data_IF_032236330659
#
_entry.id   IF_032236330659
#
_cell.length_a   1.000
_cell.length_b   1.000
_cell.length_c   1.000
_cell.angle_alpha   90.00
_cell.angle_beta   90.00
_cell.angle_gamma   90.00
#
_symmetry.space_group_name_H-M   'P 1'
#
loop_
_entity.id
_entity.type
_entity.pdbx_description
1 polymer ?
#
# COMPACT_ATOMS: atom_id res chain seq x y z
N UNK A 1 -59.42 -54.84 8.59
CA UNK A 1 -58.80 -53.30 8.62
C UNK A 1 -57.14 -53.37 8.17
N UNK A 2 -57.40 -53.53 6.97
CA UNK A 2 -55.41 -53.32 6.61
C UNK A 2 -55.70 -53.05 4.65
N UNK A 3 -56.41 -51.52 4.78
CA UNK A 3 -56.44 -51.31 3.60
C UNK A 3 -56.83 -49.34 3.90
N UNK A 4 -56.48 -49.26 4.88
CA UNK A 4 -56.10 -47.72 5.29
C UNK A 4 -55.07 -47.40 5.14
N UNK A 5 -53.86 -48.40 6.22
CA UNK A 5 -52.67 -47.83 6.33
C UNK A 5 -51.45 -47.89 4.84
N UNK A 6 -51.65 -48.36 3.60
CA UNK A 6 -51.14 -48.29 2.85
C UNK A 6 -50.91 -47.25 1.97
N UNK A 7 -52.52 -46.10 1.79
CA UNK A 7 -52.60 -45.34 1.52
C UNK A 7 -52.81 -43.95 1.79
N UNK A 8 -52.58 -43.84 2.98
CA UNK A 8 -51.85 -42.82 4.17
C UNK A 8 -50.09 -43.15 3.62
N UNK A 9 -49.43 -44.06 3.48
CA UNK A 9 -48.03 -44.24 3.80
C UNK A 9 -47.88 -43.84 2.04
N UNK A 10 -48.53 -43.93 1.46
CA UNK A 10 -48.49 -43.51 -0.26
C UNK A 10 -48.34 -42.33 -0.36
N UNK A 11 -49.25 -41.64 0.17
CA UNK A 11 -50.03 -40.26 0.20
C UNK A 11 -48.69 -39.36 0.72
N UNK A 12 -48.54 -39.77 2.37
CA UNK A 12 -47.54 -39.40 3.13
C UNK A 12 -46.48 -39.06 2.24
N UNK A 13 -45.30 -40.32 1.48
CA UNK A 13 -43.87 -40.67 1.27
C UNK A 13 -44.16 -39.60 -0.09
N UNK A 14 -45.37 -39.76 -1.31
CA UNK A 14 -45.51 -38.54 -2.22
C UNK A 14 -45.40 -37.23 -1.46
N UNK A 15 -46.16 -36.79 -0.94
CA UNK A 15 -46.06 -35.35 -0.29
C UNK A 15 -44.86 -35.45 0.21
N UNK A 16 -43.72 -36.19 0.49
CA UNK A 16 -42.34 -35.89 1.39
C UNK A 16 -41.85 -36.02 0.48
N UNK A 17 -41.56 -36.78 -0.92
CA UNK A 17 -40.94 -36.69 -1.89
C UNK A 17 -41.16 -35.20 -2.91
N UNK A 18 -42.60 -35.15 -2.87
CA UNK A 18 -42.77 -33.34 -3.59
C UNK A 18 -42.21 -32.27 -3.02
N UNK A 19 -41.99 -32.29 -1.24
CA UNK A 19 -41.41 -31.35 -1.08
C UNK A 19 -39.67 -31.31 -1.18
N UNK A 20 -39.55 -32.32 -0.43
CA UNK A 20 -37.83 -32.79 -0.75
C UNK A 20 -37.69 -32.21 -2.15
N UNK A 21 -38.42 -32.83 -3.47
CA UNK A 21 -37.68 -32.05 -4.60
C UNK A 21 -37.70 -30.78 -4.60
N UNK A 22 -39.12 -30.04 -4.07
CA UNK A 22 -39.45 -28.73 -4.49
C UNK A 22 -38.23 -28.25 -3.69
N UNK A 23 -38.07 -28.76 -2.66
CA UNK A 23 -37.00 -27.40 -1.69
C UNK A 23 -35.55 -27.77 -2.51
N UNK A 24 -34.95 -29.54 -2.90
CA UNK A 24 -34.14 -29.23 -3.57
C UNK A 24 -33.97 -28.71 -5.09
N UNK A 25 -35.24 -28.47 -5.54
CA UNK A 25 -35.51 -27.54 -6.97
C UNK A 25 -35.12 -26.21 -6.44
N UNK A 26 -35.63 -25.74 -5.34
CA UNK A 26 -35.38 -24.13 -5.26
C UNK A 26 -34.61 -24.48 -4.40
N UNK A 27 -33.65 -24.97 -3.92
CA UNK A 27 -32.14 -24.90 -2.91
C UNK A 27 -30.92 -25.13 -4.33
N UNK A 28 -31.48 -25.93 -5.34
CA UNK A 28 -30.74 -25.44 -6.97
C UNK A 28 -31.15 -24.33 -7.52
N UNK A 29 -31.92 -23.68 -7.59
CA UNK A 29 -32.66 -22.74 -8.42
C UNK A 29 -31.99 -21.38 -7.88
N UNK A 30 -31.97 -21.35 -6.09
CA UNK A 30 -31.24 -20.12 -5.82
C UNK A 30 -29.40 -19.98 -5.49
N UNK A 31 -29.40 -21.71 -5.92
CA UNK A 31 -27.67 -22.19 -6.13
C UNK A 31 -27.70 -21.78 -7.75
N UNK A 32 -28.14 -21.95 -8.21
CA UNK A 32 -28.16 -21.52 -9.73
C UNK A 32 -28.20 -20.10 -9.58
N UNK A 33 -29.25 -19.08 -9.19
CA UNK A 33 -29.19 -17.91 -9.29
C UNK A 33 -28.36 -17.08 -8.46
N UNK A 34 -28.05 -18.32 -7.64
CA UNK A 34 -26.53 -17.44 -7.16
C UNK A 34 -25.54 -17.73 -7.64
N UNK A 35 -25.21 -18.70 -8.33
CA UNK A 35 -24.18 -18.84 -9.46
C UNK A 35 -24.59 -18.14 -10.60
N UNK A 36 -25.78 -17.62 -11.25
CA UNK A 36 -26.34 -17.04 -12.15
C UNK A 36 -25.88 -15.53 -11.81
N UNK A 37 -26.39 -15.11 -10.43
CA UNK A 37 -25.22 -13.78 -9.90
C UNK A 37 -23.90 -13.27 -9.80
N UNK A 38 -23.56 -15.05 -9.43
CA UNK A 38 -22.04 -15.14 -9.57
C UNK A 38 -21.41 -15.40 -10.96
N UNK A 39 -22.38 -15.92 -12.03
CA UNK A 39 -21.61 -15.45 -13.51
C UNK A 39 -22.13 -14.11 -13.87
N UNK A 40 -22.48 -12.86 -13.25
CA UNK A 40 -22.12 -11.89 -13.33
C UNK A 40 -20.48 -11.55 -12.42
N UNK A 41 -19.44 -12.14 -12.18
CA UNK A 41 -18.49 -11.84 -12.16
C UNK A 41 -17.99 -10.91 -13.05
N UNK A 42 -18.37 -9.72 -12.83
CA UNK A 42 -17.95 -8.80 -13.57
C UNK A 42 -15.88 -8.55 -13.99
N UNK A 43 -15.72 -8.82 -15.09
CA UNK A 43 -14.42 -9.13 -15.31
C UNK A 43 -13.93 -7.16 -14.85
N UNK A 44 -13.39 -7.04 -14.15
CA UNK A 44 -12.87 -5.81 -13.08
C UNK A 44 -11.65 -4.79 -14.09
N UNK A 45 -11.53 -5.46 -14.94
CA UNK A 45 -11.32 -4.42 -16.30
C UNK A 45 -12.35 -3.33 -16.15
N UNK A 46 -12.84 -2.56 -15.61
CA UNK A 46 -13.87 -1.70 -16.20
C UNK A 46 -13.66 -0.98 -17.68
N UNK A 47 -12.48 -0.38 -17.87
CA UNK A 47 -12.34 0.14 -19.11
C UNK A 47 -11.68 -1.15 -19.95
N UNK A 48 -12.60 -1.71 -20.65
CA UNK A 48 -12.64 -2.55 -21.96
C UNK A 48 -13.58 -2.55 -22.85
N UNK A 49 -13.39 -3.09 -24.27
CA UNK A 49 -14.27 -2.97 -25.25
C UNK A 49 -15.28 -3.69 -24.80
N UNK A 50 -16.64 -2.88 -24.69
CA UNK A 50 -18.38 -3.29 -24.24
C UNK A 50 -18.71 -3.69 -22.86
N UNK A 51 -17.81 -2.84 -22.25
CA UNK A 51 -17.89 -2.84 -20.61
C UNK A 51 -18.23 -1.58 -20.27
N UNK A 52 -17.77 -0.34 -20.87
CA UNK A 52 -18.20 1.14 -21.10
C UNK A 52 -19.10 1.84 -20.51
N UNK A 53 -20.45 1.53 -20.93
CA UNK A 53 -21.80 1.79 -20.29
C UNK A 53 -22.30 1.02 -18.71
N UNK A 54 -21.11 0.21 -18.72
CA UNK A 54 -21.54 -0.08 -17.26
C UNK A 54 -20.04 0.24 -16.47
N UNK A 55 -19.19 0.99 -16.67
CA UNK A 55 -18.57 1.96 -16.01
C UNK A 55 -19.72 2.73 -15.88
N UNK A 56 -19.68 3.73 -16.64
CA UNK A 56 -20.68 5.06 -16.65
C UNK A 56 -21.75 5.01 -15.48
N UNK A 57 -22.26 4.07 -15.87
CA UNK A 57 -23.70 3.68 -14.72
C UNK A 57 -22.84 3.41 -13.21
N UNK A 58 -22.01 2.54 -13.00
CA UNK A 58 -21.57 2.32 -11.10
C UNK A 58 -20.76 3.12 -10.88
N UNK A 59 -19.83 4.02 -12.12
CA UNK A 59 -18.80 4.95 -11.51
C UNK A 59 -19.81 6.20 -11.82
N UNK A 60 -20.61 7.00 -10.90
CA UNK A 60 -20.93 8.67 -11.00
C UNK A 60 -19.31 9.20 -10.82
N UNK A 61 -19.37 9.55 -12.28
CA UNK A 61 -17.87 10.40 -12.26
C UNK A 61 -18.42 12.36 -11.56
N UNK A 62 -19.59 12.53 -11.03
CA UNK A 62 -20.47 13.73 -10.34
C UNK A 62 -20.52 13.21 -8.80
N UNK A 63 -20.46 11.98 -8.50
CA UNK A 63 -20.26 11.74 -6.85
C UNK A 63 -18.91 12.63 -6.49
N UNK A 64 -18.70 12.90 -5.25
CA UNK A 64 -17.13 13.17 -4.65
C UNK A 64 -16.57 11.72 -3.96
N UNK A 65 -15.59 11.81 -4.81
CA UNK A 65 -14.76 10.05 -4.49
C UNK A 65 -14.23 10.49 -3.20
N UNK A 66 -14.46 11.34 -2.45
CA UNK A 66 -14.43 11.37 -1.13
C UNK A 66 -15.03 11.23 0.19
N UNK A 67 -16.51 11.02 -0.34
CA UNK A 67 -17.10 10.66 0.27
C UNK A 67 -17.60 9.72 1.76
N UNK A 68 -17.06 8.29 1.40
CA UNK A 68 -16.77 7.46 1.64
C UNK A 68 -15.23 7.15 2.36
N UNK A 69 -14.35 8.21 2.82
CA UNK A 69 -13.18 8.12 2.69
C UNK A 69 -12.58 8.05 4.29
N UNK A 70 -11.70 7.05 5.10
CA UNK A 70 -12.19 7.07 6.43
C UNK A 70 -11.63 8.24 6.87
N UNK A 71 -11.73 7.97 8.17
CA UNK A 71 -10.90 9.06 8.93
C UNK A 71 -9.56 8.34 9.10
N UNK A 72 -8.36 9.25 8.83
CA UNK A 72 -7.10 9.28 8.71
C UNK A 72 -6.68 10.09 9.89
N UNK A 73 -7.33 10.83 10.51
CA UNK A 73 -6.72 11.82 11.87
C UNK A 73 -5.71 10.92 12.62
N UNK A 74 -4.54 11.77 12.51
CA UNK A 74 -3.21 11.17 13.39
C UNK A 74 -2.35 10.29 12.28
N UNK A 75 -2.87 9.49 11.51
CA UNK A 75 -1.73 8.92 9.55
C UNK A 75 -1.06 10.06 9.42
N UNK A 76 0.08 9.99 8.98
CA UNK A 76 0.52 10.94 8.47
C UNK A 76 1.23 10.07 7.51
N UNK A 77 0.58 10.20 6.20
CA UNK A 77 1.59 9.33 5.13
C UNK A 77 2.61 10.10 4.44
N UNK A 78 3.53 9.55 4.15
CA UNK A 78 4.95 9.94 3.75
C UNK A 78 5.23 9.26 2.49
N UNK A 79 5.17 9.51 1.56
CA UNK A 79 5.10 9.07 0.00
C UNK A 79 6.91 9.48 -0.82
N UNK A 80 7.70 8.48 -0.96
CA UNK A 80 8.76 8.64 -1.35
C UNK A 80 8.72 8.01 -3.34
N UNK A 81 9.44 9.19 -3.83
CA UNK A 81 9.82 8.63 -5.25
C UNK A 81 11.58 8.97 -5.79
N UNK A 82 11.23 8.68 -6.85
CA UNK A 82 13.05 9.53 -7.83
C UNK A 82 12.63 9.82 -8.44
N UNK A 83 13.67 11.15 -9.29
CA UNK A 83 13.26 12.38 -9.67
C UNK A 83 13.13 12.06 -10.87
N UNK A 84 13.36 10.76 -11.52
CA UNK A 84 13.14 10.28 -12.63
C UNK A 84 11.56 9.62 -12.84
N UNK A 85 10.91 9.20 -11.52
CA UNK A 85 9.57 8.27 -11.50
C UNK A 85 8.56 9.52 -11.35
N UNK A 86 9.15 10.71 -10.84
CA UNK A 86 8.06 11.77 -10.31
C UNK A 86 7.00 11.99 -11.11
N UNK A 87 7.22 12.02 -12.54
CA UNK A 87 6.39 12.42 -13.22
C UNK A 87 5.37 10.91 -14.07
N UNK A 88 5.46 9.70 -13.90
CA UNK A 88 5.40 8.57 -13.91
C UNK A 88 4.39 8.10 -12.78
N UNK A 89 4.81 7.93 -11.97
CA UNK A 89 4.17 7.74 -10.81
C UNK A 89 3.31 8.62 -9.89
N UNK A 90 3.82 9.24 -9.57
CA UNK A 90 3.01 10.44 -8.46
C UNK A 90 1.91 11.08 -8.98
N UNK A 91 1.58 11.83 -9.96
CA UNK A 91 0.18 12.07 -10.60
C UNK A 91 -0.63 11.09 -10.18
N UNK A 92 -0.77 9.87 -10.27
CA UNK A 92 -1.70 8.93 -10.19
C UNK A 92 -1.81 8.50 -9.02
N UNK A 93 -0.95 8.65 -7.92
CA UNK A 93 -1.67 8.79 -6.99
C UNK A 93 -2.32 10.00 -6.14
N UNK A 94 -1.82 11.56 -7.14
CA UNK A 94 -2.39 12.56 -6.64
C UNK A 94 -3.87 12.54 -6.80
N UNK A 95 -3.79 11.90 -8.16
CA UNK A 95 -5.80 11.52 -8.66
C UNK A 95 -6.59 10.94 -8.02
N UNK A 96 -5.66 9.88 -7.23
CA UNK A 96 -6.45 8.40 -6.99
C UNK A 96 -6.46 8.70 -5.35
N UNK A 97 -5.29 7.88 -5.01
CA UNK A 97 -4.91 7.44 -3.37
C UNK A 97 -4.56 8.84 -2.53
N UNK A 98 -4.39 9.62 -2.82
CA UNK A 98 -3.84 10.51 -1.93
C UNK A 98 -4.90 11.94 -2.01
N UNK A 99 -5.94 12.11 -2.77
CA UNK A 99 -6.72 12.83 -2.75
C UNK A 99 -7.69 13.48 -2.22
N UNK A 100 -7.95 12.59 -1.01
CA UNK A 100 -8.92 12.74 -0.27
C UNK A 100 -8.14 12.93 1.22
N UNK A 101 -6.67 12.81 1.19
CA UNK A 101 -5.90 13.03 2.37
C UNK A 101 -5.81 14.50 2.74
N UNK A 102 -5.98 14.81 3.83
CA UNK A 102 -6.02 16.19 4.96
C UNK A 102 -4.79 16.98 4.58
N UNK A 103 -3.52 15.81 4.69
CA UNK A 103 -2.54 16.04 5.11
C UNK A 103 -1.18 15.08 4.48
N UNK A 104 -0.31 14.99 3.87
CA UNK A 104 0.84 13.99 3.35
C UNK A 104 1.93 15.01 2.71
N UNK A 105 2.96 13.98 3.05
CA UNK A 105 4.48 14.69 2.37
C UNK A 105 5.40 14.11 1.57
N UNK A 106 5.71 14.44 0.20
CA UNK A 106 6.70 13.64 -0.72
C UNK A 106 7.59 14.05 -1.14
N UNK A 107 7.97 12.93 -0.65
CA UNK A 107 10.15 13.33 -1.17
C UNK A 107 10.32 12.46 -2.06
N UNK A 108 11.32 13.23 -2.71
CA UNK A 108 12.25 12.71 -3.85
C UNK A 108 13.65 12.81 -3.68
N UNK A 109 14.61 12.43 -4.36
CA UNK A 109 16.05 12.52 -4.68
C UNK A 109 16.17 14.33 -5.05
N UNK A 110 15.60 14.81 -5.48
CA UNK A 110 15.29 16.62 -5.83
C UNK A 110 14.57 17.42 -5.72
N UNK A 111 14.42 18.23 -5.22
CA UNK A 111 13.22 18.95 -5.11
C UNK A 111 12.51 19.72 -6.39
N UNK A 112 11.64 19.35 -6.21
CA UNK A 112 10.45 19.27 -7.72
C UNK A 112 8.93 20.19 -7.10
N UNK A 113 8.35 20.51 -8.21
CA UNK A 113 7.10 20.75 -8.14
C UNK A 113 5.98 20.05 -8.77
N UNK A 114 5.42 19.55 -8.28
CA UNK A 114 4.11 18.83 -9.52
C UNK A 114 3.04 19.91 -9.14
N UNK A 115 2.26 20.29 -10.27
CA UNK A 115 0.95 21.14 -10.27
C UNK A 115 0.94 22.16 -8.64
N UNK A 116 0.20 22.18 -7.48
CA UNK A 116 -0.01 22.46 -6.25
C UNK A 116 0.82 21.70 -5.39
N UNK A 117 1.39 20.35 -5.77
CA UNK A 117 2.44 19.87 -4.70
C UNK A 117 3.67 19.69 -5.00
N UNK A 118 4.04 20.06 -3.32
CA UNK A 118 5.49 19.64 -3.43
C UNK A 118 6.01 18.67 -3.15
N UNK A 119 7.40 18.30 -3.80
CA UNK A 119 8.65 17.18 -3.70
C UNK A 119 9.37 17.21 -2.98
N UNK A 120 9.74 17.63 -2.12
CA UNK A 120 10.42 17.87 -1.08
C UNK A 120 12.06 16.84 -1.32
N UNK A 121 13.48 17.66 -1.28
CA UNK A 121 14.73 16.87 -1.31
C UNK A 121 15.02 16.53 -0.28
N UNK A 122 14.83 14.93 -0.50
CA UNK A 122 15.03 13.77 1.09
C UNK A 122 16.98 14.19 1.24
N UNK A 123 17.43 14.12 0.30
CA UNK A 123 19.19 14.41 0.20
C UNK A 123 19.59 15.90 0.24
N UNK A 124 18.67 16.37 0.54
CA UNK A 124 19.38 18.38 0.89
C UNK A 124 20.23 18.67 2.17
N UNK A 125 20.22 17.83 3.34
CA UNK A 125 20.87 17.84 4.14
C UNK A 125 21.73 16.72 4.34
N UNK A 126 21.98 15.71 3.13
CA UNK A 126 23.13 14.99 3.59
C UNK A 126 24.60 15.83 3.44
N UNK A 127 25.91 15.30 4.15
CA UNK A 127 26.99 16.54 4.46
C UNK A 127 27.33 16.92 2.98
N UNK A 128 27.99 17.62 2.57
CA UNK A 128 28.71 18.18 1.34
C UNK A 128 29.77 16.69 1.21
N UNK A 129 31.00 16.63 2.03
CA UNK A 129 31.79 15.68 2.28
C UNK A 129 31.15 14.14 1.95
N UNK A 130 30.27 14.09 2.27
CA UNK A 130 29.16 12.19 1.84
C UNK A 130 28.99 12.20 0.85
N UNK A 131 28.41 13.34 0.01
CA UNK A 131 28.25 13.66 -1.25
C UNK A 131 29.25 13.96 -2.40
N UNK A 132 30.58 14.35 -2.32
CA UNK A 132 31.62 14.77 -2.84
C UNK A 132 32.60 13.42 -3.13
N UNK A 133 32.46 12.49 -1.69
CA UNK A 133 33.99 11.44 -1.83
C UNK A 133 32.78 9.90 -2.20
N UNK A 134 31.35 10.58 -2.26
CA UNK A 134 30.92 9.22 -3.17
C UNK A 134 30.20 9.25 -4.64
N UNK A 135 30.68 8.15 -5.68
CA UNK A 135 30.16 8.29 -6.58
C UNK A 135 28.85 7.64 -6.29
N UNK A 136 28.20 7.32 -5.50
CA UNK A 136 26.65 7.35 -5.42
C UNK A 136 25.90 7.87 -5.69
N UNK A 137 26.43 9.46 -5.79
CA UNK A 137 25.94 10.72 -5.52
C UNK A 137 25.71 11.01 -6.94
N UNK A 138 26.51 10.71 -7.89
CA UNK A 138 27.43 10.88 -9.03
C UNK A 138 25.48 11.56 -9.66
N UNK A 139 24.75 10.97 -9.75
CA UNK A 139 23.39 10.77 -9.93
C UNK A 139 22.77 12.07 -9.60
N UNK A 140 22.99 11.93 -8.10
CA UNK A 140 22.10 13.42 -7.85
C UNK A 140 23.40 15.13 -8.17
N UNK A 141 24.33 14.80 -8.45
CA UNK A 141 24.38 15.86 -9.06
C UNK A 141 24.43 16.00 -10.54
N UNK A 142 24.23 15.22 -10.95
CA UNK A 142 24.11 15.01 -12.68
C UNK A 142 22.25 15.52 -12.60
N UNK A 143 21.49 14.87 -11.94
CA UNK A 143 19.96 15.70 -12.17
C UNK A 143 20.08 17.17 -12.35
N UNK A 144 21.08 17.74 -11.09
CA UNK A 144 20.75 19.08 -10.96
C UNK A 144 21.10 19.35 -11.97
N UNK A 145 22.19 19.01 -13.26
CA UNK A 145 22.69 19.60 -14.44
C UNK A 145 21.49 19.71 -15.36
N UNK A 146 20.73 18.66 -15.72
CA UNK A 146 19.50 18.63 -16.34
C UNK A 146 18.65 19.73 -17.25
N UNK A 147 19.19 20.62 -18.22
CA UNK A 147 18.23 21.45 -19.31
C UNK A 147 17.01 21.19 -19.28
N UNK A 148 16.34 19.62 -19.21
CA UNK A 148 15.05 19.48 -19.24
C UNK A 148 14.56 18.47 -18.59
N UNK A 149 13.66 17.96 -18.64
CA UNK A 149 13.02 17.01 -18.07
C UNK A 149 13.68 15.50 -17.75
N UNK A 150 13.76 15.27 -16.01
CA UNK A 150 14.96 14.07 -15.46
C UNK A 150 15.11 13.01 -16.49
N UNK A 151 13.59 12.40 -16.72
CA UNK A 151 13.43 10.80 -17.28
C UNK A 151 13.95 11.35 -19.07
N UNK A 152 13.98 12.35 -19.49
CA UNK A 152 14.59 12.61 -20.92
C UNK A 152 16.02 12.64 -20.75
N UNK A 153 16.46 13.55 -19.62
CA UNK A 153 17.95 13.55 -19.19
C UNK A 153 18.91 12.62 -18.82
N UNK A 154 18.43 11.67 -18.42
CA UNK A 154 19.30 10.54 -17.54
C UNK A 154 18.68 9.24 -18.14
N UNK A 155 18.06 9.38 -19.15
CA UNK A 155 17.62 8.03 -20.14
C UNK A 155 19.01 7.18 -20.78
N UNK A 156 20.47 8.03 -20.84
CA UNK A 156 21.25 7.49 -21.37
C UNK A 156 22.44 7.46 -20.32
N UNK A 157 22.00 7.49 -18.80
CA UNK A 157 23.22 7.63 -17.99
C UNK A 157 23.80 6.74 -17.94
N UNK A 158 25.65 6.89 -17.27
CA UNK A 158 26.34 6.16 -17.77
C UNK A 158 26.69 5.15 -16.03
N UNK A 159 26.07 4.17 -16.45
CA UNK A 159 25.88 3.44 -14.89
C UNK A 159 24.32 2.60 -14.77
N UNK A 160 23.94 2.44 -15.89
CA UNK A 160 22.37 1.81 -15.81
C UNK A 160 21.92 3.29 -15.24
N UNK A 161 20.53 4.16 -15.44
CA UNK A 161 19.61 4.82 -14.43
C UNK A 161 19.42 4.51 -13.67
N UNK A 162 19.18 2.90 -13.44
CA UNK A 162 18.19 2.38 -12.79
C UNK A 162 18.48 2.00 -11.55
N UNK A 163 20.04 1.17 -12.35
CA UNK A 163 21.39 0.72 -10.83
C UNK A 163 21.76 2.40 -9.92
N UNK A 164 22.13 3.29 -10.37
CA UNK A 164 22.76 4.67 -10.11
C UNK A 164 21.21 5.22 -8.95
N UNK A 165 20.20 4.90 -9.82
CA UNK A 165 19.03 5.48 -8.73
C UNK A 165 18.74 4.68 -7.82
N UNK A 166 18.98 2.89 -7.76
CA UNK A 166 18.82 2.79 -6.15
C UNK A 166 19.92 2.54 -5.59
N UNK A 167 21.29 2.78 -6.04
CA UNK A 167 22.19 2.85 -5.37
C UNK A 167 22.02 4.24 -4.49
N UNK A 168 21.71 5.39 -5.06
CA UNK A 168 21.20 7.25 -4.14
C UNK A 168 19.61 6.62 -3.17
N UNK A 169 19.07 6.04 -3.62
CA UNK A 169 17.55 5.16 -2.61
C UNK A 169 18.10 5.18 -1.90
N UNK A 170 19.06 4.62 -1.09
CA UNK A 170 19.19 4.30 0.46
C UNK A 170 19.67 5.10 1.62
N UNK A 171 20.13 6.20 0.78
CA UNK A 171 20.23 7.54 1.69
C UNK A 171 19.31 8.39 1.65
N UNK A 172 17.80 8.04 1.42
CA UNK A 172 16.40 9.28 0.92
C UNK A 172 16.01 8.69 2.73
N UNK A 173 16.11 7.19 3.38
CA UNK A 173 15.03 6.87 4.19
C UNK A 173 15.01 7.58 5.49
N UNK A 174 16.57 7.78 5.80
CA UNK A 174 16.73 7.87 7.25
C UNK A 174 16.39 9.85 7.34
N UNK A 175 16.94 10.51 6.24
CA UNK A 175 16.64 11.66 6.36
C UNK A 175 15.08 12.07 5.82
N UNK A 176 14.28 11.15 4.97
CA UNK A 176 13.15 11.41 5.23
C UNK A 176 12.09 11.24 6.87
N UNK A 177 12.97 10.18 7.27
CA UNK A 177 11.94 10.12 8.79
C UNK A 177 12.50 11.28 9.70
N UNK A 178 13.40 11.30 9.72
CA UNK A 178 14.32 12.76 10.35
C UNK A 178 13.14 14.11 9.94
N UNK A 179 13.32 14.89 8.60
CA UNK A 179 12.64 15.86 7.99
C UNK A 179 11.37 15.62 7.92
N UNK A 180 10.65 14.20 7.97
CA UNK A 180 9.12 14.23 8.22
C UNK A 180 8.79 14.48 9.99
N UNK A 181 9.44 14.20 10.91
CA UNK A 181 9.42 14.61 12.26
C UNK A 181 9.80 16.06 12.26
N UNK A 182 10.59 16.84 11.50
CA UNK A 182 10.56 18.55 11.76
C UNK A 182 9.43 18.88 11.54
N UNK A 183 8.73 18.34 10.10
CA UNK A 183 7.79 19.23 9.54
C UNK A 183 6.54 19.00 10.06
N UNK A 184 6.53 17.62 10.62
CA UNK A 184 4.83 16.84 10.98
C UNK A 184 5.53 16.70 12.40
N UNK A 185 5.70 16.82 13.62
CA UNK A 185 6.03 16.10 14.53
C UNK A 185 4.26 15.57 15.42
N UNK A 186 4.58 14.49 15.96
CA UNK A 186 3.20 14.10 17.23
C UNK A 186 2.57 13.86 16.60
N UNK A 187 2.52 13.02 15.45
CA UNK A 187 1.35 12.03 14.71
C UNK A 187 1.44 10.72 15.39
N UNK A 188 0.51 10.19 15.36
CA UNK A 188 0.00 9.09 15.84
C UNK A 188 0.56 7.49 15.23
N UNK A 189 0.80 7.87 13.99
CA UNK A 189 1.32 6.86 13.05
C UNK A 189 1.75 7.61 11.61
N UNK A 190 2.89 7.49 11.36
CA UNK A 190 3.79 7.56 10.45
C UNK A 190 3.57 6.14 9.56
N UNK A 191 3.16 6.45 7.54
CA UNK A 191 3.44 5.56 7.03
C UNK A 191 3.61 5.69 5.97
N UNK A 192 4.86 5.39 5.85
CA UNK A 192 5.84 5.33 4.76
C UNK A 192 5.87 4.87 3.30
N UNK A 193 5.74 4.91 2.41
CA UNK A 193 5.41 4.71 1.46
C UNK A 193 6.04 4.89 0.13
N UNK A 194 6.12 4.20 -0.92
CA UNK A 194 6.80 4.29 -2.22
C UNK A 194 5.55 4.78 -3.43
N UNK A 195 5.66 5.31 -4.46
CA UNK A 195 4.74 6.12 -5.39
C UNK A 195 4.42 5.01 -6.18
N UNK A 196 4.98 3.68 -6.61
CA UNK A 196 4.49 2.35 -6.96
C UNK A 196 3.32 1.50 -5.65
N UNK A 197 3.43 2.03 -4.41
CA UNK A 197 2.80 1.50 -3.47
C UNK A 197 1.09 1.80 -3.35
N UNK A 198 -0.13 0.94 -3.86
CA UNK A 198 -1.51 1.27 -3.19
C UNK A 198 -2.02 1.05 -2.02
N UNK A 199 -2.14 1.99 -1.29
CA UNK A 199 -2.86 1.73 -0.32
C UNK A 199 -4.63 1.59 -0.17
N UNK A 200 -4.69 0.56 0.51
CA UNK A 200 -6.33 0.62 0.86
C UNK A 200 -6.56 0.93 2.10
N UNK A 201 -7.12 2.49 1.94
CA UNK A 201 -7.56 3.25 3.58
C UNK A 201 -8.61 2.84 3.89
N UNK A 202 -9.82 1.90 3.77
CA UNK A 202 -10.60 1.80 4.53
C UNK A 202 -10.23 0.50 5.24
N UNK A 203 -9.34 -0.25 4.87
CA UNK A 203 -8.53 -1.71 5.48
C UNK A 203 -7.86 -0.86 6.50
N UNK A 204 -6.74 0.00 6.08
CA UNK A 204 -5.78 0.61 7.24
C UNK A 204 -6.19 1.07 8.55
N UNK A 205 -7.45 2.00 7.95
CA UNK A 205 -7.56 2.83 8.84
C UNK A 205 -8.56 1.83 10.26
N UNK A 206 -9.43 0.86 9.86
CA UNK A 206 -9.87 -0.20 10.32
C UNK A 206 -9.00 -1.02 11.53
N UNK A 207 -8.05 -1.28 10.46
CA UNK A 207 -7.18 -2.20 11.04
C UNK A 207 -5.93 -1.68 12.05
N UNK A 208 -5.51 -0.61 12.03
CA UNK A 208 -5.13 0.46 13.37
C UNK A 208 -5.86 0.38 14.13
N UNK A 209 -7.63 0.81 14.11
CA UNK A 209 -8.09 1.53 15.40
C UNK A 209 -8.38 0.24 16.14
N UNK A 210 -8.63 -1.05 15.32
CA UNK A 210 -9.56 -2.48 16.04
C UNK A 210 -8.10 -3.63 15.86
N UNK A 211 -7.40 -3.78 15.64
CA UNK A 211 -6.39 -4.65 15.37
C UNK A 211 -4.89 -4.39 15.59
N UNK A 212 -4.37 -2.93 15.67
CA UNK A 212 -3.06 -2.99 15.64
C UNK A 212 -2.39 -3.58 17.02
N UNK A 213 -1.31 -3.93 17.32
CA UNK A 213 -0.78 -4.39 17.71
C UNK A 213 -0.25 -3.43 19.08
N UNK A 214 -0.63 -2.12 18.77
CA UNK A 214 -0.05 -0.92 19.68
C UNK A 214 -1.32 -0.29 20.26
N UNK A 215 -1.26 -0.27 21.36
CA UNK A 215 -2.48 0.44 22.00
C UNK A 215 -2.31 1.79 22.32
N UNK A 216 -0.90 2.43 22.49
CA UNK A 216 -0.50 4.29 22.37
C UNK A 216 0.65 4.32 21.84
N UNK A 217 0.14 4.47 20.47
CA UNK A 217 1.13 4.47 19.34
C UNK A 217 2.33 6.16 19.86
N UNK A 218 1.52 7.20 20.64
CA UNK A 218 2.56 8.05 21.28
C UNK A 218 3.63 7.72 22.23
N UNK A 219 3.13 6.85 23.20
CA UNK A 219 4.05 6.16 24.16
C UNK A 219 4.44 4.81 23.81
N UNK A 220 4.58 4.32 22.63
CA UNK A 220 4.74 2.32 22.67
C UNK A 220 5.68 2.88 21.36
N UNK A 221 7.18 2.60 21.37
CA UNK A 221 8.18 2.69 20.00
C UNK A 221 7.22 1.20 19.16
N UNK A 222 6.93 1.25 17.75
CA UNK A 222 6.77 0.36 17.11
C UNK A 222 6.96 0.32 15.81
N UNK A 223 7.58 -0.19 14.93
CA UNK A 223 7.97 -0.68 13.37
C UNK A 223 7.08 -2.33 12.73
N UNK A 224 6.67 -1.80 11.99
CA UNK A 224 5.88 -2.55 11.40
C UNK A 224 5.81 -2.80 9.95
N UNK A 225 5.77 -3.79 9.62
CA UNK A 225 5.37 -3.91 7.85
C UNK A 225 5.67 -5.32 7.19
N UNK A 226 6.13 -5.46 6.40
CA UNK A 226 5.97 -6.81 5.51
C UNK A 226 7.72 -7.42 5.90
N UNK A 227 7.78 -7.82 6.40
CA UNK A 227 9.82 -8.58 6.40
C UNK A 227 9.77 -9.14 5.22
N UNK A 228 11.15 -8.59 5.10
CA UNK A 228 12.77 -9.23 4.43
C UNK A 228 13.64 -9.83 5.22
N UNK A 229 14.32 -10.11 5.26
CA UNK A 229 15.63 -10.60 5.75
C UNK A 229 17.10 -10.37 5.19
N UNK A 230 18.00 -9.57 5.87
CA UNK A 230 19.36 -9.74 5.12
C UNK A 230 20.66 -8.90 5.97
N UNK A 231 21.45 -10.46 6.12
CA UNK A 231 22.71 -9.97 7.25
C UNK A 231 22.18 -10.37 8.26
N UNK A 232 20.71 -11.51 8.39
CA UNK A 232 20.45 -11.28 9.97
C UNK A 232 19.87 -10.59 10.70
N UNK A 233 19.25 -10.01 9.80
CA UNK A 233 18.05 -8.09 10.55
C UNK A 233 17.11 -8.32 9.42
N UNK A 234 16.19 -8.51 10.40
CA UNK A 234 14.82 -8.39 9.46
C UNK A 234 14.30 -7.21 9.66
N UNK A 235 13.77 -6.89 8.09
CA UNK A 235 13.59 -5.53 8.12
C UNK A 235 12.36 -5.16 7.22
N UNK A 236 12.06 -4.53 7.19
CA UNK A 236 10.22 -4.25 6.50
C UNK A 236 10.64 -3.59 4.74
N UNK A 237 10.06 -4.29 4.27
CA UNK A 237 10.40 -3.61 2.80
C UNK A 237 9.56 -2.31 2.70
N UNK A 238 10.69 -2.04 1.82
CA UNK A 238 10.16 -0.46 1.30
C UNK A 238 9.14 -0.05 0.91
N UNK A 239 8.85 -0.87 -0.49
CA UNK A 239 8.20 -0.77 -0.95
C UNK A 239 6.79 -1.55 -0.77
N UNK A 240 6.58 -2.60 0.30
CA UNK A 240 5.53 -2.83 0.98
C UNK A 240 4.73 -1.81 1.80
N UNK A 241 5.43 -0.40 2.12
CA UNK A 241 5.47 0.69 3.36
C UNK A 241 5.35 -0.40 4.37
N UNK A 242 5.77 1.12 5.27
CA UNK A 242 5.85 0.46 6.85
C UNK A 242 5.42 1.63 7.89
N UNK A 243 4.98 1.17 9.06
CA UNK A 243 4.53 2.17 9.75
C UNK A 243 5.29 2.49 10.92
N UNK A 244 5.80 3.33 11.44
CA UNK A 244 6.23 4.00 12.17
C UNK A 244 5.10 4.19 13.40
N UNK A 245 4.90 4.13 14.90
CA UNK A 245 4.28 4.93 15.48
C UNK A 245 4.85 6.37 16.32
N UNK A 246 4.17 7.34 16.57
CA UNK A 246 4.79 8.45 16.96
C UNK A 246 6.02 8.51 18.06
N UNK A 247 6.06 7.30 18.90
CA UNK A 247 6.66 7.47 20.13
C UNK A 247 8.04 7.07 19.02
N UNK A 248 7.93 5.99 18.27
CA UNK A 248 9.38 5.56 17.40
C UNK A 248 10.04 6.20 16.98
N UNK A 249 9.09 7.25 16.30
CA UNK A 249 9.94 8.57 15.23
C UNK A 249 10.19 9.47 16.19
N UNK A 250 9.53 10.29 17.04
CA UNK A 250 10.36 10.89 18.20
C UNK A 250 11.56 10.38 19.04
N UNK A 251 11.92 9.15 19.23
CA UNK A 251 12.69 8.44 19.73
C UNK A 251 14.26 8.76 18.87
N UNK A 252 13.89 8.42 17.22
CA UNK A 252 15.41 8.35 16.46
C UNK A 252 15.72 9.32 16.28
N UNK A 253 14.59 10.29 16.08
CA UNK A 253 15.17 11.87 15.70
C UNK A 253 15.21 12.39 17.15
N UNK A 254 14.93 12.50 18.61
CA UNK A 254 15.25 13.19 19.03
C UNK A 254 16.33 12.62 20.22
N UNK A 255 16.12 10.89 20.29
CA UNK A 255 17.53 10.56 21.16
C UNK A 255 18.22 10.44 20.42
N UNK A 256 18.59 10.82 19.20
CA UNK A 256 19.76 10.14 18.73
C UNK A 256 20.45 11.64 17.62
N UNK A 257 20.84 12.83 18.09
CA UNK A 257 21.55 13.80 17.48
C UNK A 257 21.81 13.37 15.90
N UNK A 258 21.71 13.73 14.71
CA UNK A 258 22.74 13.48 13.77
C UNK A 258 22.28 12.07 13.00
N UNK A 259 20.89 11.20 13.27
CA UNK A 259 21.67 9.92 13.35
C UNK A 259 21.23 9.69 11.38
N UNK A 260 20.96 10.49 10.38
CA UNK A 260 21.02 10.18 9.18
C UNK A 260 22.64 10.19 8.57
N UNK A 261 23.24 11.22 9.18
CA UNK A 261 24.86 11.66 8.98
C UNK A 261 25.16 10.56 9.40
N UNK A 262 25.35 10.00 10.54
CA UNK A 262 25.84 8.66 11.14
C UNK A 262 25.75 7.75 10.41
N UNK A 263 24.43 7.35 9.48
CA UNK A 263 24.04 5.95 9.02
C UNK A 263 24.59 6.53 7.48
N UNK A 264 24.37 7.52 6.81
CA UNK A 264 25.54 8.07 5.44
C UNK A 264 26.78 7.01 4.96
N UNK A 265 27.53 7.40 6.31
CA UNK A 265 28.93 6.68 6.10
C UNK A 265 28.81 5.18 5.68
N UNK A 266 27.63 4.38 6.74
CA UNK A 266 27.25 3.25 6.71
C UNK A 266 26.71 2.48 5.70
N UNK A 267 25.72 3.14 4.90
CA UNK A 267 25.13 3.18 4.03
C UNK A 267 25.90 2.88 2.44
N UNK A 268 26.91 2.75 2.52
CA UNK A 268 28.25 2.50 0.92
C UNK A 268 28.18 1.24 1.05
N UNK A 269 28.23 0.67 2.38
CA UNK A 269 28.25 -0.98 2.66
C UNK A 269 27.32 -1.82 2.69
N UNK A 270 25.82 -1.17 2.56
CA UNK A 270 24.55 -1.93 2.42
C UNK A 270 23.88 -1.64 1.05
N UNK A 271 23.09 -2.40 1.02
CA UNK A 271 22.55 -2.47 -0.86
C UNK A 271 20.99 -1.41 -0.32
N UNK A 272 20.51 -1.45 1.11
CA UNK A 272 19.26 -0.75 0.77
C UNK A 272 19.21 0.08 2.15
N UNK A 273 18.09 0.99 1.71
CA UNK A 273 17.65 1.89 2.86
C UNK A 273 16.67 1.56 4.10
N UNK A 274 15.66 0.77 3.54
CA UNK A 274 14.64 -0.12 4.11
C UNK A 274 15.36 -0.67 5.35
N UNK A 275 17.03 -1.81 5.18
CA UNK A 275 17.51 -2.35 5.86
C UNK A 275 18.19 -1.38 6.97
N UNK A 276 18.54 -0.44 6.30
CA UNK A 276 19.72 0.41 7.59
C UNK A 276 18.42 1.22 8.12
N UNK A 277 17.45 1.28 7.80
CA UNK A 277 15.89 2.26 8.96
C UNK A 277 15.85 1.23 9.85
N UNK A 278 15.67 -0.12 9.70
CA UNK A 278 15.92 -1.64 10.59
C UNK A 278 17.12 -1.46 11.45
N UNK A 279 17.94 -1.79 10.84
CA UNK A 279 19.39 -1.40 11.30
C UNK A 279 19.41 -0.20 12.66
N UNK A 280 18.89 0.74 12.10
CA UNK A 280 18.89 2.34 13.18
C UNK A 280 17.98 1.70 14.21
N UNK A 281 17.10 1.30 14.10
CA UNK A 281 15.85 0.83 14.95
C UNK A 281 16.54 0.10 15.71
N UNK A 282 16.97 -1.11 15.36
CA UNK A 282 17.25 -2.07 16.22
C UNK A 282 18.82 -1.85 16.92
N UNK A 283 19.35 -1.16 16.77
CA UNK A 283 20.97 -0.56 17.21
C UNK A 283 20.85 0.68 17.96
N UNK A 284 19.55 1.27 17.95
CA UNK A 284 19.37 2.43 18.95
C UNK A 284 17.76 2.44 20.17
N UNK A 285 16.94 1.76 19.77
CA UNK A 285 15.84 1.26 20.26
C UNK A 285 15.61 -0.24 20.96
N UNK A 286 16.31 -1.53 20.14
CA UNK A 286 16.01 -2.43 20.62
C UNK A 286 15.28 -3.18 19.67
N UNK A 287 14.18 -2.71 19.40
CA UNK A 287 13.05 -2.99 18.72
C UNK A 287 12.85 -3.48 17.29
N UNK A 288 12.65 -4.68 17.18
CA UNK A 288 12.17 -5.69 16.09
C UNK A 288 11.47 -4.94 15.18
N UNK A 289 11.58 -5.86 14.01
CA UNK A 289 10.12 -5.58 13.14
C UNK A 289 8.88 -6.84 13.85
N UNK A 290 7.98 -5.95 13.60
CA UNK A 290 6.58 -6.90 13.81
C UNK A 290 6.06 -7.09 12.56
N UNK A 291 6.82 -8.31 12.13
CA UNK A 291 5.77 -8.54 10.91
C UNK A 291 4.63 -8.78 10.20
N UNK A 292 3.99 -7.76 9.69
CA UNK A 292 2.96 -7.75 8.84
C UNK A 292 2.57 -8.16 7.54
N UNK A 293 3.07 -8.81 7.32
CA UNK A 293 2.28 -9.54 5.63
C UNK A 293 1.61 -11.11 5.97
N UNK A 294 0.19 -10.73 5.29
CA UNK A 294 0.19 -10.64 4.00
C UNK A 294 -1.01 -9.29 3.98
N UNK A 295 -0.70 -8.62 4.72
CA UNK A 295 -1.07 -6.73 4.86
C UNK A 295 -0.76 -5.99 4.32
N UNK A 296 0.30 -5.77 4.83
CA UNK A 296 1.41 -5.05 4.35
C UNK A 296 2.14 -6.20 3.21
N UNK A 297 1.72 -5.68 1.85
CA UNK A 297 2.20 -6.81 0.61
C UNK A 297 3.54 -5.91 -0.43
N UNK A 298 4.49 -7.12 -0.62
CA UNK A 298 5.47 -6.18 -1.55
C UNK A 298 4.93 -6.70 -2.98
N UNK A 299 4.01 -7.63 -3.13
CA UNK A 299 2.91 -8.49 -4.62
C UNK A 299 1.86 -7.34 -5.02
N UNK A 300 1.55 -7.15 -6.25
CA UNK A 300 0.33 -6.36 -6.87
C UNK A 300 -0.63 -7.29 -7.13
N UNK A 301 -1.57 -7.12 -7.61
CA UNK A 301 -2.75 -7.46 -7.75
C UNK A 301 -2.58 -8.69 -8.73
N UNK A 302 -1.59 -9.05 -10.03
CA UNK A 302 -1.66 -9.85 -10.78
C UNK A 302 -0.64 -11.36 -9.83
N UNK A 303 0.19 -10.98 -8.56
CA UNK A 303 0.92 -11.55 -8.53
C UNK A 303 1.42 -12.25 -7.33
N UNK A 304 -0.24 -11.63 -6.73
CA UNK A 304 -0.32 -11.87 -4.90
C UNK A 304 -0.45 -13.28 -4.66
N UNK A 305 -0.31 -13.54 -3.74
CA UNK A 305 -0.51 -15.56 -3.63
C UNK A 305 -1.93 -15.62 -2.97
N UNK A 306 -2.56 -16.77 -3.40
CA UNK A 306 -3.80 -16.83 -3.62
C UNK A 306 -3.94 -17.98 -2.70
N UNK A 307 -4.23 -18.31 -1.55
CA UNK A 307 -4.38 -19.45 -0.54
C UNK A 307 -5.02 -19.36 0.42
N UNK A 308 -5.05 -20.13 1.52
CA UNK A 308 -6.08 -20.16 3.31
C UNK A 308 -5.05 -19.58 4.01
N UNK A 309 -4.21 -19.68 3.85
CA UNK A 309 -3.01 -18.10 4.79
C UNK A 309 -3.44 -16.77 4.10
N UNK A 310 -3.82 -16.42 3.42
CA UNK A 310 -3.98 -15.32 2.48
C UNK A 310 -5.48 -14.76 2.94
N UNK A 311 -6.39 -15.17 2.30
CA UNK A 311 -7.63 -15.47 2.18
C UNK A 311 -8.24 -14.07 3.78
N UNK A 312 -8.51 -14.58 4.19
CA UNK A 312 -8.88 -13.78 5.86
C UNK A 312 -8.66 -12.47 6.42
N UNK A 313 -7.01 -12.62 5.77
CA UNK A 313 -6.73 -10.93 6.23
C UNK A 313 -6.80 -10.06 5.08
N UNK A 314 -7.25 -8.84 5.79
CA UNK A 314 -7.41 -7.36 4.75
C UNK A 314 -5.93 -7.18 3.90
N UNK A 315 -6.16 -6.71 3.07
CA UNK A 315 -4.71 -6.04 2.24
C UNK A 315 -4.84 -4.47 2.62
N UNK A 316 -3.72 -4.18 3.14
CA UNK A 316 -3.44 -2.47 3.62
C UNK A 316 -2.55 -1.98 2.22
N UNK A 317 -1.64 -2.76 2.03
CA UNK A 317 -0.61 -2.09 0.74
C UNK A 317 -0.91 -3.44 -0.26
N UNK A 318 -0.43 -2.65 -1.55
CA UNK A 318 -0.03 -3.18 -2.52
C UNK A 318 1.16 -2.79 -2.87
N UNK A 319 1.93 -3.38 -3.52
CA UNK A 319 3.38 -2.72 -3.94
C UNK A 319 4.12 -3.04 -5.84
N UNK A 320 4.68 -2.59 -6.20
CA UNK A 320 5.39 -3.01 -7.27
C UNK A 320 4.08 -2.18 -8.31
N UNK A 321 3.05 -1.93 -8.36
CA UNK A 321 2.22 -1.16 -8.96
C UNK A 321 2.25 -0.25 -10.03
N UNK A 322 2.30 -0.94 -11.27
CA UNK A 322 2.12 1.10 -12.36
C UNK A 322 1.23 1.82 -12.30
N UNK A 323 1.21 2.88 -12.50
CA UNK A 323 0.30 3.58 -12.69
C UNK A 323 -1.20 3.77 -13.30
N UNK A 324 -1.10 2.19 -14.45
CA UNK A 324 -2.56 1.42 -14.68
C UNK A 324 -3.31 0.51 -13.85
N UNK A 325 -2.18 0.32 -13.19
CA UNK A 325 -2.64 -0.80 -12.06
C UNK A 325 -2.89 0.09 -10.69
N UNK A 326 -2.25 1.34 -10.50
CA UNK A 326 -2.86 2.32 -9.49
C UNK A 326 -4.81 2.36 -9.78
N UNK A 327 -4.23 3.13 -11.05
CA UNK A 327 -5.73 3.57 -11.65
C UNK A 327 -7.28 2.45 -11.40
N UNK A 328 -6.65 1.46 -12.12
CA UNK A 328 -7.46 0.66 -12.00
C UNK A 328 -8.21 -0.42 -10.44
N UNK A 329 -6.89 -0.33 -9.56
CA UNK A 329 -7.24 -0.58 -8.41
C UNK A 329 -8.04 0.41 -7.80
N UNK A 330 -7.84 1.38 -7.77
CA UNK A 330 -8.49 2.73 -7.28
C UNK A 330 -10.48 2.56 -8.10
N UNK A 331 -10.39 2.53 -9.23
CA UNK A 331 -11.79 2.65 -9.75
C UNK A 331 -12.27 0.90 -9.42
N UNK A 332 -11.85 0.18 -8.94
CA UNK A 332 -12.25 -1.48 -8.01
C UNK A 332 -12.99 -0.91 -6.66
N UNK A 333 -12.08 0.05 -5.84
CA UNK A 333 -12.57 0.39 -4.52
C UNK A 333 -14.04 1.50 -4.78
N UNK A 334 -13.90 2.40 -5.92
CA UNK A 334 -14.67 3.56 -6.11
C UNK A 334 -16.00 2.38 -6.52
N UNK A 335 -16.23 0.96 -6.75
CA UNK A 335 -17.15 0.39 -7.49
C UNK A 335 -17.47 -0.37 -6.96
N UNK A 336 -17.25 -1.20 -6.12
CA UNK A 336 -17.74 -2.05 -5.41
C UNK A 336 -18.91 -2.19 -4.40
N UNK A 337 -19.50 -2.97 -4.68
CA UNK A 337 -20.95 -2.80 -4.00
C UNK A 337 -21.08 -3.52 -2.37
N UNK A 338 -20.02 -3.72 -2.23
CA UNK A 338 -19.82 -4.44 -0.97
C UNK A 338 -19.76 -2.88 -0.09
N UNK A 339 -20.31 -3.09 1.53
CA UNK A 339 -19.92 -1.94 2.83
C UNK A 339 -18.40 -1.27 2.76
N UNK A 340 -18.52 0.04 2.04
CA UNK A 340 -17.08 0.49 2.20
C UNK A 340 -16.44 0.15 3.39
N UNK A 341 -17.19 0.18 4.58
CA UNK A 341 -16.71 0.19 5.69
C UNK A 341 -16.44 -1.10 6.38
N UNK A 342 -16.73 -2.04 5.23
CA UNK A 342 -15.74 -3.45 5.37
C UNK A 342 -14.53 -3.74 4.62
N UNK A 343 -13.04 -3.55 5.50
CA UNK A 343 -12.22 -3.33 4.44
C UNK A 343 -11.83 -4.70 3.69
N UNK A 344 -11.11 -4.36 2.63
CA UNK A 344 -10.87 -5.00 1.38
C UNK A 344 -10.14 -6.37 1.76
N UNK A 345 -10.83 -7.52 2.08
CA UNK A 345 -10.20 -9.21 2.59
C UNK A 345 -9.16 -9.62 0.89
N UNK A 346 -7.96 -10.19 1.18
CA UNK A 346 -7.51 -10.99 -0.03
C UNK A 346 -8.47 -11.50 -0.96
N UNK A 347 -9.27 -12.75 0.02
CA UNK A 347 -10.49 -13.53 -0.82
C UNK A 347 -11.40 -12.41 -1.85
N UNK A 348 -11.68 -11.14 -1.46
CA UNK A 348 -12.72 -10.27 -1.79
C UNK A 348 -12.26 -9.57 -2.77
N UNK A 349 -10.84 -9.44 -2.97
CA UNK A 349 -9.89 -8.88 -4.03
C UNK A 349 -10.10 -9.06 -5.62
N UNK A 350 -10.20 -10.30 -5.42
CA UNK A 350 -9.88 -11.28 -6.30
C UNK A 350 -10.96 -12.71 -6.55
N UNK A 351 -12.13 -12.35 -6.19
CA UNK A 351 -13.29 -12.90 -6.29
C UNK A 351 -13.78 -12.41 -7.71
N UNK A 352 -13.28 -13.26 -8.62
CA UNK A 352 -13.12 -13.15 -10.20
C UNK A 352 -14.60 -14.65 -10.67
#
# INVERSE_FOLDING_TARGET
>A
MTLGLLAIFSFYNQTQFREQTVHVQRAITDGLQTIYQAGRTHNNTLYQQGTEDHVVREYDFGANPCRDFPDTQGILTVMKTGATEVFDKLPTQLLTNLQCLPDFLLFSDREQQVGQWHVYDALADVSDKVKADNPEFDLYRTQAECPVAQKSCLSTYRGAAATAAWNLDKYKFLHIIERTWQMRPNQTWYLFTEADTYIVWPSLAYWLQTKSPVVDPLEEPAYIGSGAMLAGIPFAHGGSGYLLSGAMVRNLVEGVIGLPEFYDDKARSHCCGDQLVAKAILENEGIKLQHAHPMFNGEKPSTLPYGPTHWCEPILTMHHMDSEEVSAMWQFEQTRKKNVSAGLLVSLAFDH
#
